data_IF_821763227744
#
_entry.id   IF_821763227744
#
_cell.length_a   1.000
_cell.length_b   1.000
_cell.length_c   1.000
_cell.angle_alpha   90.00
_cell.angle_beta   90.00
_cell.angle_gamma   90.00
#
_symmetry.space_group_name_H-M   'P 1'
#
loop_
_entity.id
_entity.type
_entity.pdbx_description
1 polymer ?
#
# COMPACT_ATOMS: atom_id res chain seq x y z
N UNK A 1 15.91 27.63 22.07
CA UNK A 1 16.23 27.79 20.65
C UNK A 1 15.76 26.64 20.23
N UNK A 2 14.94 26.60 19.01
CA UNK A 2 14.22 25.43 18.45
C UNK A 2 15.35 24.79 17.54
N UNK A 3 15.69 23.22 17.92
CA UNK A 3 16.73 22.33 16.75
C UNK A 3 16.27 22.81 15.57
N UNK A 4 17.04 22.76 14.36
CA UNK A 4 16.68 23.14 12.96
C UNK A 4 15.96 21.45 12.49
N UNK A 5 14.62 21.81 11.77
CA UNK A 5 13.73 20.94 11.44
C UNK A 5 15.03 19.94 9.92
N UNK A 6 15.53 19.29 10.49
CA UNK A 6 16.05 18.23 9.25
C UNK A 6 15.30 17.47 8.49
N UNK A 7 14.97 18.21 6.80
CA UNK A 7 13.77 17.63 6.34
C UNK A 7 14.55 16.27 6.09
N UNK A 8 14.13 15.07 6.09
CA UNK A 8 14.25 14.16 5.71
C UNK A 8 13.98 13.42 4.85
N UNK A 9 15.01 13.82 3.35
CA UNK A 9 14.55 13.11 2.18
C UNK A 9 14.57 11.58 1.88
N UNK A 10 13.18 11.15 1.24
CA UNK A 10 13.22 9.63 1.16
C UNK A 10 14.12 9.03 -0.07
N UNK A 11 14.96 8.63 -0.17
CA UNK A 11 15.62 7.88 -1.50
C UNK A 11 14.88 6.66 -2.26
N UNK A 12 14.73 6.59 -3.18
CA UNK A 12 14.08 5.33 -3.77
C UNK A 12 15.23 4.68 -4.97
N UNK A 13 15.19 3.14 -4.60
CA UNK A 13 16.21 2.92 -5.48
C UNK A 13 15.45 2.73 -7.61
N UNK A 14 16.40 2.98 -8.15
CA UNK A 14 16.28 3.44 -9.51
C UNK A 14 16.21 1.74 -10.36
N UNK A 15 15.18 1.72 -11.02
CA UNK A 15 14.71 0.06 -11.63
C UNK A 15 15.04 0.58 -13.14
N UNK A 16 15.23 -0.74 -13.84
CA UNK A 16 15.16 -0.74 -15.54
C UNK A 16 13.42 -1.28 -15.85
N UNK A 17 13.17 -0.72 -16.53
CA UNK A 17 11.84 -1.10 -17.10
C UNK A 17 11.35 -2.75 -16.63
N UNK A 18 12.46 -3.88 -16.63
CA UNK A 18 12.22 -5.19 -16.04
C UNK A 18 12.11 -5.28 -14.42
N UNK A 19 12.49 -4.42 -13.69
CA UNK A 19 12.62 -4.20 -12.22
C UNK A 19 13.87 -4.57 -11.68
N UNK A 20 15.14 -4.98 -12.49
CA UNK A 20 16.50 -4.68 -12.09
C UNK A 20 16.77 -3.41 -11.57
N UNK A 21 17.12 -3.53 -10.49
CA UNK A 21 18.50 -2.29 -9.85
C UNK A 21 19.09 -1.66 -10.68
N UNK A 22 19.66 -0.37 -10.81
CA UNK A 22 20.82 0.16 -11.54
C UNK A 22 21.64 0.11 -10.57
N UNK A 23 22.81 0.40 -11.30
CA UNK A 23 24.27 0.21 -10.73
C UNK A 23 24.37 1.89 -9.67
N UNK A 24 25.05 1.90 -8.75
CA UNK A 24 25.51 3.01 -8.21
C UNK A 24 26.16 4.25 -9.22
N UNK A 25 26.57 3.65 -10.16
CA UNK A 25 27.77 4.60 -10.91
C UNK A 25 26.81 5.34 -11.87
N UNK A 26 25.85 4.72 -12.11
CA UNK A 26 24.56 5.07 -12.90
C UNK A 26 23.23 5.82 -12.38
N UNK A 27 23.46 6.04 -11.02
CA UNK A 27 22.05 6.42 -10.33
C UNK A 27 21.23 6.00 -9.91
N UNK A 28 21.62 4.63 -9.65
CA UNK A 28 21.09 3.64 -9.19
C UNK A 28 20.26 3.43 -7.60
N UNK A 29 20.34 5.34 -7.15
CA UNK A 29 19.21 5.71 -6.30
C UNK A 29 19.03 7.31 -6.40
N UNK A 30 17.86 7.50 -6.13
CA UNK A 30 18.06 9.08 -6.50
C UNK A 30 16.75 9.74 -5.35
N UNK A 31 16.65 11.08 -5.11
CA UNK A 31 15.28 11.27 -4.00
C UNK A 31 14.16 11.20 -4.85
N UNK A 32 13.02 10.75 -3.97
CA UNK A 32 11.61 10.61 -4.53
C UNK A 32 10.95 11.53 -5.21
N UNK A 33 11.18 12.48 -5.04
CA UNK A 33 11.14 14.07 -5.87
C UNK A 33 11.63 13.66 -7.34
N UNK A 34 12.79 13.65 -7.43
CA UNK A 34 13.30 13.49 -8.78
C UNK A 34 12.68 12.12 -9.40
N UNK A 35 12.64 10.93 -8.76
CA UNK A 35 12.41 9.75 -9.35
C UNK A 35 10.84 9.94 -10.07
N UNK A 36 10.34 10.88 -9.04
CA UNK A 36 8.45 11.10 -9.72
C UNK A 36 8.69 12.03 -10.75
N UNK A 37 9.77 13.19 -10.64
CA UNK A 37 9.81 13.97 -11.64
C UNK A 37 10.24 13.19 -12.79
N UNK A 38 11.66 12.67 -13.00
CA UNK A 38 12.18 11.85 -14.33
C UNK A 38 11.69 10.66 -14.73
N UNK A 39 10.46 10.19 -14.06
CA UNK A 39 9.82 8.76 -14.77
C UNK A 39 10.96 7.82 -14.48
N UNK A 40 11.56 7.99 -13.17
CA UNK A 40 11.90 6.31 -13.08
C UNK A 40 11.60 5.47 -12.68
N UNK A 41 11.73 4.07 -13.12
CA UNK A 41 11.12 3.08 -12.78
C UNK A 41 11.70 3.02 -11.19
N UNK A 42 10.61 2.40 -10.13
CA UNK A 42 10.97 1.92 -8.44
C UNK A 42 9.92 1.08 -8.27
N UNK A 43 9.77 0.53 -7.28
CA UNK A 43 9.10 -0.46 -6.68
C UNK A 43 8.11 0.38 -5.92
N UNK A 44 6.56 0.08 -5.91
CA UNK A 44 5.65 0.50 -5.29
C UNK A 44 5.09 -0.71 -4.84
N UNK A 45 4.22 -0.36 -3.86
CA UNK A 45 3.13 -1.69 -3.25
C UNK A 45 1.99 -0.72 -2.90
N UNK A 46 0.62 -1.94 -3.44
CA UNK A 46 -0.88 -1.52 -3.01
C UNK A 46 -0.92 -2.16 -2.21
N UNK A 47 -1.25 -1.58 -1.09
CA UNK A 47 -2.05 -2.63 0.08
C UNK A 47 -3.34 -2.38 -0.30
N UNK A 48 -4.34 -3.55 -0.01
CA UNK A 48 -5.99 -3.66 0.14
C UNK A 48 -6.42 -3.98 0.97
N UNK A 49 -7.06 -3.48 2.01
CA UNK A 49 -7.87 -4.22 3.00
C UNK A 49 -8.89 -4.69 2.70
N UNK A 50 -9.72 -5.66 2.64
CA UNK A 50 -11.05 -6.52 2.43
C UNK A 50 -11.27 -7.19 3.76
N UNK A 51 -12.51 -6.95 4.20
CA UNK A 51 -12.96 -7.66 4.98
C UNK A 51 -14.14 -8.81 4.46
N UNK A 52 -13.74 -9.81 5.06
CA UNK A 52 -14.14 -11.24 4.29
C UNK A 52 -15.45 -11.12 4.76
N UNK A 53 -15.93 -10.76 5.86
CA UNK A 53 -17.00 -11.14 6.51
C UNK A 53 -18.40 -9.89 5.28
N UNK A 54 -17.81 -8.94 5.45
CA UNK A 54 -18.74 -7.89 4.62
C UNK A 54 -18.74 -7.73 3.23
N UNK A 55 -17.34 -8.67 2.93
CA UNK A 55 -17.03 -8.62 1.36
C UNK A 55 -16.88 -6.77 1.02
N UNK A 56 -16.55 -6.27 1.94
CA UNK A 56 -16.03 -4.98 2.05
C UNK A 56 -14.60 -4.23 1.38
N UNK A 57 -14.23 -3.48 0.65
CA UNK A 57 -12.79 -2.99 0.69
C UNK A 57 -12.11 -1.36 0.98
N UNK A 58 -11.29 -1.36 2.04
CA UNK A 58 -11.84 -0.01 2.61
C UNK A 58 -10.48 0.57 1.79
N UNK A 59 -10.90 1.85 1.26
CA UNK A 59 -10.64 2.78 0.16
C UNK A 59 -10.34 4.17 1.14
N UNK A 60 -8.50 4.31 1.06
CA UNK A 60 -8.22 5.46 1.68
C UNK A 60 -8.65 6.92 0.74
N UNK A 61 -9.00 8.04 0.96
CA UNK A 61 -9.44 9.77 0.45
C UNK A 61 -7.76 9.64 1.09
N UNK A 62 -7.38 10.16 -0.04
CA UNK A 62 -5.86 10.95 0.22
C UNK A 62 -6.36 12.50 0.22
N UNK A 63 -5.41 13.06 1.08
CA UNK A 63 -5.41 15.12 0.83
C UNK A 63 -5.25 15.11 -0.05
N UNK A 64 -5.40 16.31 -0.42
CA UNK A 64 -5.54 17.28 -1.89
C UNK A 64 -4.60 17.21 -1.91
N UNK A 65 -3.72 18.08 -1.11
CA UNK A 65 -2.31 18.69 -1.21
C UNK A 65 -1.19 17.51 -1.80
N UNK A 66 -1.68 16.05 -2.11
CA UNK A 66 -0.98 14.91 -2.56
C UNK A 66 -0.27 15.32 -4.29
N UNK A 67 1.10 15.30 -4.39
CA UNK A 67 1.74 15.39 -5.88
C UNK A 67 1.05 14.56 -6.64
N UNK A 68 1.38 13.19 -6.07
CA UNK A 68 1.00 12.26 -7.26
C UNK A 68 -0.29 11.57 -7.19
N UNK A 69 -0.81 10.64 -8.27
CA UNK A 69 -1.66 10.14 -8.80
C UNK A 69 -1.26 8.50 -8.51
N UNK A 70 -1.78 7.74 -8.62
CA UNK A 70 -1.15 6.32 -8.78
C UNK A 70 -1.99 5.80 -9.91
N UNK A 71 -1.81 5.66 -11.47
CA UNK A 71 -2.66 5.86 -12.65
C UNK A 71 -2.52 4.40 -12.72
N UNK A 72 -1.22 3.63 -12.84
CA UNK A 72 -1.55 1.72 -13.01
C UNK A 72 -0.32 1.30 -13.04
N UNK A 73 0.00 0.70 -11.89
CA UNK A 73 1.21 -0.47 -12.02
C UNK A 73 1.08 -1.45 -10.58
N UNK A 74 0.35 -2.31 -11.27
CA UNK A 74 0.02 -3.57 -10.05
C UNK A 74 0.26 -4.96 -10.98
N UNK A 75 1.83 -5.68 -11.09
CA UNK A 75 2.14 -6.24 -11.61
C UNK A 75 1.71 -7.69 -11.18
N UNK A 76 1.24 -7.85 -9.65
CA UNK A 76 1.02 -9.34 -9.28
C UNK A 76 0.25 -8.76 -7.64
N UNK A 77 -0.71 -9.79 -7.62
CA UNK A 77 -1.72 -9.57 -6.62
C UNK A 77 -2.13 -10.29 -5.98
N UNK A 78 -2.01 -10.52 -4.52
CA UNK A 78 -2.42 -11.74 -3.65
C UNK A 78 -2.93 -11.45 -2.64
N UNK A 79 -4.50 -12.03 -2.34
CA UNK A 79 -4.82 -11.99 -0.76
C UNK A 79 -3.88 -12.99 0.09
N UNK A 80 -4.01 -12.31 1.19
CA UNK A 80 -3.33 -12.76 2.69
C UNK A 80 -3.73 -12.10 3.67
N UNK A 81 -3.82 -13.20 4.81
CA UNK A 81 -4.24 -12.23 6.22
C UNK A 81 -3.21 -11.48 6.51
N UNK A 82 -3.38 -10.16 7.25
CA UNK A 82 -2.54 -9.52 7.62
C UNK A 82 -1.66 -9.89 8.16
N UNK A 83 -2.17 -10.75 9.13
CA UNK A 83 -1.05 -11.97 10.12
C UNK A 83 0.08 -12.55 9.82
N UNK A 84 -0.62 -13.52 8.20
CA UNK A 84 0.46 -13.99 8.27
C UNK A 84 1.57 -13.14 6.98
N UNK A 85 0.88 -11.76 6.45
CA UNK A 85 1.76 -11.09 6.28
C UNK A 85 2.92 -10.23 6.74
N UNK A 86 2.34 -10.06 7.93
CA UNK A 86 3.07 -9.59 8.95
C UNK A 86 4.65 -10.81 9.46
N UNK A 87 4.24 -11.98 9.19
CA UNK A 87 5.19 -12.99 9.77
C UNK A 87 6.08 -13.26 8.84
N UNK A 88 5.56 -13.16 6.88
CA UNK A 88 6.42 -13.21 6.16
C UNK A 88 7.51 -12.15 5.98
N UNK A 89 7.19 -11.18 6.23
CA UNK A 89 7.98 -9.70 6.81
C UNK A 89 8.77 -9.65 7.69
N UNK A 90 8.38 -9.85 8.96
CA UNK A 90 9.17 -10.13 10.39
C UNK A 90 10.88 -11.30 9.91
N UNK A 91 10.09 -12.76 9.22
CA UNK A 91 10.93 -13.50 8.30
C UNK A 91 11.76 -13.11 7.07
N UNK A 92 11.82 -11.83 6.88
CA UNK A 92 12.73 -11.44 5.70
C UNK A 92 12.46 -11.87 4.26
N UNK A 93 11.42 -12.38 4.01
CA UNK A 93 11.26 -13.02 2.79
C UNK A 93 11.54 -12.46 1.53
N UNK A 94 12.15 -12.66 0.65
CA UNK A 94 12.79 -11.70 -0.35
C UNK A 94 11.39 -11.90 -1.64
N UNK A 95 10.57 -12.63 -1.06
CA UNK A 95 9.61 -12.27 -2.13
C UNK A 95 8.65 -10.44 -2.00
N UNK A 96 8.64 -10.47 -0.36
CA UNK A 96 8.11 -8.99 -0.49
C UNK A 96 9.35 -7.75 -0.10
N UNK A 97 8.77 -6.67 -0.11
CA UNK A 97 9.47 -5.72 -0.05
C UNK A 97 9.81 -5.53 1.59
N UNK A 98 11.20 -5.28 1.84
CA UNK A 98 11.80 -5.32 3.39
C UNK A 98 10.78 -4.39 4.20
N UNK A 99 10.04 -4.18 4.43
CA UNK A 99 9.58 -3.68 5.91
C UNK A 99 9.69 -4.09 7.02
N UNK A 100 9.89 -2.89 7.68
CA UNK A 100 10.35 -3.27 9.71
C UNK A 100 9.34 -2.98 10.02
N UNK A 101 8.70 -4.29 10.59
CA UNK A 101 7.66 -4.96 11.73
C UNK A 101 7.48 -4.12 12.98
N UNK A 102 8.44 -3.65 13.27
CA UNK A 102 8.87 -2.74 14.69
C UNK A 102 9.31 -1.48 14.49
N UNK A 103 9.42 -0.70 13.61
CA UNK A 103 9.46 0.59 13.75
C UNK A 103 7.81 1.10 12.58
N UNK A 104 7.97 1.97 11.98
CA UNK A 104 6.75 2.92 11.61
C UNK A 104 6.11 1.97 10.94
N UNK A 105 6.15 0.95 10.41
CA UNK A 105 5.52 0.23 9.82
C UNK A 105 4.61 -0.54 10.74
N UNK A 106 5.52 -1.11 12.09
CA UNK A 106 5.05 -1.91 12.69
C UNK A 106 3.78 -1.15 13.18
N UNK A 107 3.55 -0.11 13.92
CA UNK A 107 2.37 0.69 13.45
C UNK A 107 1.24 0.57 13.15
N UNK A 108 1.36 0.27 11.69
CA UNK A 108 0.46 -0.06 10.88
C UNK A 108 -0.42 -1.67 11.27
N UNK A 109 0.37 -2.34 11.74
CA UNK A 109 0.03 -3.79 12.02
C UNK A 109 -0.71 -3.60 13.64
N UNK A 110 0.14 -2.80 14.41
CA UNK A 110 -0.77 -2.12 15.79
C UNK A 110 -1.85 -1.91 15.78
N UNK A 111 -2.40 -0.93 15.03
CA UNK A 111 -3.43 -0.22 14.68
C UNK A 111 -4.74 -1.28 14.09
N UNK A 112 -4.31 -2.10 13.28
CA UNK A 112 -4.97 -3.11 12.36
C UNK A 112 -5.40 -3.74 13.85
N UNK A 113 -4.65 -4.29 14.59
CA UNK A 113 -4.79 -5.17 15.13
C UNK A 113 -5.53 -5.21 16.28
N UNK A 114 -5.35 -3.94 17.13
CA UNK A 114 -6.31 -2.98 18.22
C UNK A 114 -7.39 -2.89 17.65
N UNK A 115 -7.89 -2.18 16.15
CA UNK A 115 -9.31 -2.11 15.58
C UNK A 115 -9.81 -3.17 15.52
N UNK A 116 -9.18 -4.41 15.69
CA UNK A 116 -9.80 -5.37 14.90
C UNK A 116 -9.35 -7.00 16.27
N UNK A 117 -9.03 -6.06 17.39
CA UNK A 117 -8.79 -7.15 18.16
C UNK A 117 -9.86 -8.05 19.07
N UNK A 118 -10.88 -7.52 19.41
CA UNK A 118 -12.00 -8.26 19.92
C UNK A 118 -13.40 -7.36 19.21
N UNK A 119 -14.57 -8.15 18.89
CA UNK A 119 -15.64 -7.82 18.84
C UNK A 119 -16.02 -7.20 16.88
N UNK A 120 -15.43 -8.06 16.13
CA UNK A 120 -15.66 -8.19 14.79
C UNK A 120 -16.65 -9.12 14.07
N UNK A 121 -17.34 -8.92 14.88
CA UNK A 121 -19.07 -9.61 14.78
C UNK A 121 -19.99 -8.70 14.70
N UNK A 122 -20.05 -7.60 16.01
CA UNK A 122 -20.94 -6.85 16.16
C UNK A 122 -20.62 -5.52 15.80
N UNK A 123 -19.66 -5.38 15.68
CA UNK A 123 -18.98 -4.59 14.99
C UNK A 123 -19.21 -4.46 13.19
N UNK A 124 -18.76 -5.76 12.98
CA UNK A 124 -19.55 -6.10 11.58
C UNK A 124 -21.01 -5.87 11.51
N UNK A 125 -21.80 -6.11 12.34
CA UNK A 125 -23.55 -6.13 12.53
C UNK A 125 -23.60 -4.74 12.75
N UNK A 126 -23.38 -3.97 13.44
CA UNK A 126 -23.76 -2.63 13.60
C UNK A 126 -22.98 -1.45 11.96
N UNK A 127 -22.06 -2.12 11.63
CA UNK A 127 -22.00 -1.58 9.92
C UNK A 127 -22.52 -2.04 9.09
N UNK A 128 -23.14 -3.10 9.35
CA UNK A 128 -24.22 -3.54 8.14
C UNK A 128 -25.53 -2.90 8.20
N UNK A 129 -25.64 -2.90 9.67
CA UNK A 129 -27.07 -1.55 9.89
C UNK A 129 -27.06 -0.59 9.37
N UNK A 130 -25.85 0.09 9.47
CA UNK A 130 -25.37 1.34 9.15
C UNK A 130 -25.39 1.51 7.73
N UNK A 131 -25.65 0.14 7.26
CA UNK A 131 -24.85 0.45 5.67
C UNK A 131 -26.25 0.00 4.81
N UNK A 132 -27.37 -0.66 5.32
CA UNK A 132 -28.80 -0.67 5.00
C UNK A 132 -29.49 0.42 4.80
N UNK A 133 -28.87 1.53 5.08
CA UNK A 133 -29.65 2.92 4.87
C UNK A 133 -29.33 3.56 4.00
N UNK A 134 -28.20 2.81 3.40
CA UNK A 134 -27.82 3.68 1.69
C UNK A 134 -28.30 2.51 0.69
N UNK A 135 -28.68 2.85 -0.15
CA UNK A 135 -28.63 1.86 -1.46
C UNK A 135 -27.26 1.56 -2.05
N UNK A 136 -27.35 0.01 -2.34
CA UNK A 136 -25.83 -0.51 -2.38
C UNK A 136 -25.55 0.01 -3.95
N UNK A 137 -24.59 0.47 -4.18
CA UNK A 137 -24.17 0.86 -5.90
C UNK A 137 -23.25 0.06 -6.20
N UNK A 138 -23.64 -0.86 -7.09
CA UNK A 138 -22.98 -2.04 -7.54
C UNK A 138 -22.03 -1.12 -8.55
N UNK A 139 -20.63 -1.37 -8.25
CA UNK A 139 -19.40 -0.92 -9.53
C UNK A 139 -18.98 -2.13 -10.39
N UNK A 140 -20.15 -1.93 -11.70
CA UNK A 140 -19.06 -2.95 -12.47
C UNK A 140 -17.69 -2.30 -13.10
N UNK A 141 -16.65 -3.29 -12.45
CA UNK A 141 -16.07 -3.57 -13.23
C UNK A 141 -15.74 -3.48 -14.55
N UNK A 142 -15.65 -3.07 -15.55
CA UNK A 142 -15.53 -3.24 -16.75
C UNK A 142 -14.12 -3.93 -17.09
N UNK A 143 -14.47 -5.19 -17.02
CA UNK A 143 -12.92 -6.31 -17.06
C UNK A 143 -12.64 -5.82 -18.71
N UNK A 144 -12.01 -4.15 -19.42
CA UNK A 144 -11.72 -4.23 -20.53
C UNK A 144 -10.22 -5.77 -20.80
N UNK A 145 -10.99 -6.16 -21.49
CA UNK A 145 -10.20 -7.63 -21.70
C UNK A 145 -8.40 -6.98 -22.79
N UNK A 146 -7.43 -6.39 -21.93
CA UNK A 146 -6.38 -6.15 -22.77
C UNK A 146 -5.66 -7.27 -22.90
N UNK A 147 -6.24 -8.12 -24.37
CA UNK A 147 -5.88 -8.62 -25.23
C UNK A 147 -4.86 -8.23 -26.42
N UNK A 148 -4.01 -8.25 -26.59
CA UNK A 148 -2.58 -7.76 -27.18
C UNK A 148 -2.58 -6.34 -26.83
N UNK A 149 -1.09 -6.01 -26.42
CA UNK A 149 -0.15 -6.22 -27.33
C UNK A 149 0.98 -6.46 -26.40
#
# INVERSE_FOLDING_TARGET
MAEPYVEQVEYLDVLTKIGKKISKKMGGSKPRGDVHRDGDYHKAVHVWIFTESTQELLLQKRADCKDSSQDTEVSDVKYISFGEYRSHLAEADPKYVPYDVNKLYGLLFDIITKRYKENNEARSLILQKQLRQYAPVSLTAEVVNFLQF
#
